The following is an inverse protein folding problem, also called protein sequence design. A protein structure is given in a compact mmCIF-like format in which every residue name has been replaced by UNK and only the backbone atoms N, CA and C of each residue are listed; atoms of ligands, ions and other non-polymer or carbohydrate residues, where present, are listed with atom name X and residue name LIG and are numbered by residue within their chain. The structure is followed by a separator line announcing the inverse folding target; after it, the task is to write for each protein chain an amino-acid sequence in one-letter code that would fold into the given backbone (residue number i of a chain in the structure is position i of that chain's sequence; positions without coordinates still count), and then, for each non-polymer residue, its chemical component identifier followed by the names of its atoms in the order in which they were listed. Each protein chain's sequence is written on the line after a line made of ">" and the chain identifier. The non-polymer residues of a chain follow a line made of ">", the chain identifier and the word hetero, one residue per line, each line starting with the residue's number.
data_IF_387850425309
#
_entry.id   IF_387850425309
#
_cell.length_a   1.000
_cell.length_b   1.000
_cell.length_c   1.000
_cell.angle_alpha   90.00
_cell.angle_beta   90.00
_cell.angle_gamma   90.00
#
_symmetry.space_group_name_H-M   'P 1'
#
loop_
_entity.id
_entity.type
_entity.pdbx_description
1 polymer ?
#
# COMPACT_ATOMS: atom_id res chain seq x y z
N UNK A 1 -5.40 -0.83 16.07
CA UNK A 1 -6.63 -0.80 15.61
C UNK A 1 -6.68 0.63 15.26
N UNK A 2 -7.21 0.84 13.55
CA UNK A 2 -7.69 1.91 12.95
C UNK A 2 -8.49 2.77 13.54
N UNK A 3 -8.14 4.33 13.84
CA UNK A 3 -8.91 5.36 13.67
C UNK A 3 -10.31 5.48 12.25
N UNK A 4 -10.41 4.31 11.86
CA UNK A 4 -11.78 4.68 10.70
C UNK A 4 -12.92 4.45 11.03
N UNK A 5 -13.03 4.18 13.08
CA UNK A 5 -14.22 4.17 13.29
C UNK A 5 -14.62 5.71 13.41
N UNK A 6 -15.93 6.15 13.19
CA UNK A 6 -16.36 7.32 12.74
C UNK A 6 -17.77 7.26 13.15
N UNK A 7 -18.60 8.28 13.78
CA UNK A 7 -19.81 8.26 13.87
C UNK A 7 -20.27 9.24 12.51
N UNK A 8 -21.40 8.85 11.84
CA UNK A 8 -22.03 9.60 11.08
C UNK A 8 -21.23 9.48 9.68
N UNK A 9 -21.29 10.37 8.68
CA UNK A 9 -20.77 10.28 6.97
C UNK A 9 -19.06 10.68 7.31
N UNK A 10 -18.24 10.28 7.74
CA UNK A 10 -16.77 10.85 8.07
C UNK A 10 -16.22 9.95 7.33
N UNK A 11 -15.05 10.14 6.67
CA UNK A 11 -14.14 9.03 5.82
C UNK A 11 -12.63 9.91 6.31
N UNK A 12 -11.68 9.16 6.18
CA UNK A 12 -10.18 9.33 6.50
C UNK A 12 -9.62 9.36 4.70
N UNK A 13 -8.46 10.26 4.79
CA UNK A 13 -7.49 10.02 3.90
C UNK A 13 -6.33 10.68 4.50
N UNK A 14 -4.95 10.41 4.28
CA UNK A 14 -3.64 10.78 4.46
C UNK A 14 -3.91 12.32 5.44
N UNK A 15 -3.57 12.48 6.54
CA UNK A 15 -3.54 13.89 7.07
C UNK A 15 -4.44 14.34 7.22
N UNK A 16 -5.75 13.56 6.55
CA UNK A 16 -7.00 14.61 6.22
C UNK A 16 -7.94 13.80 6.66
N UNK A 17 -9.22 14.55 7.17
CA UNK A 17 -10.85 13.71 7.35
C UNK A 17 -11.63 14.87 6.99
N UNK A 18 -12.84 14.45 5.95
CA UNK A 18 -13.73 14.79 5.84
C UNK A 18 -14.95 14.26 6.28
N UNK A 19 -15.88 15.11 6.82
CA UNK A 19 -17.10 15.38 7.02
C UNK A 19 -18.23 15.78 5.90
N UNK A 20 -19.35 14.69 5.41
CA UNK A 20 -19.97 15.22 4.26
C UNK A 20 -21.22 15.22 4.97
N UNK A 21 -22.00 16.35 4.35
CA UNK A 21 -23.69 15.99 4.87
C UNK A 21 -24.28 16.81 3.25
N UNK A 22 -25.65 16.07 2.99
CA UNK A 22 -26.45 16.31 1.86
C UNK A 22 -27.59 17.16 2.37
N UNK A 23 -27.64 18.51 1.62
CA UNK A 23 -28.83 19.19 1.35
C UNK A 23 -29.65 19.68 0.04
N UNK A 24 -31.12 19.30 0.64
CA UNK A 24 -31.90 19.42 -0.38
C UNK A 24 -33.18 20.00 -0.33
N UNK A 25 -33.96 20.65 -0.83
CA UNK A 25 -35.28 21.30 -0.61
C UNK A 25 -36.37 19.96 -0.39
N UNK A 26 -37.56 20.59 0.43
CA UNK A 26 -38.81 19.67 0.69
C UNK A 26 -38.67 18.97 -0.12
N UNK A 27 -38.82 18.98 -1.67
CA UNK A 27 -39.61 18.24 -2.74
C UNK A 27 -37.99 17.40 -3.18
N UNK A 28 -36.39 17.24 -2.66
CA UNK A 28 -35.41 16.90 -2.74
C UNK A 28 -35.11 16.90 -3.98
N UNK A 29 -35.16 18.58 -4.20
CA UNK A 29 -34.10 18.71 -5.09
C UNK A 29 -32.21 19.64 -4.80
N UNK A 30 -32.21 19.79 -5.58
CA UNK A 30 -30.60 20.22 -5.36
C UNK A 30 -30.93 21.64 -5.22
N UNK A 31 -29.72 22.30 -4.10
CA UNK A 31 -30.22 23.28 -3.83
C UNK A 31 -28.55 24.29 -4.11
N UNK A 32 -28.60 25.51 -4.53
CA UNK A 32 -27.30 25.85 -4.86
C UNK A 32 -26.69 26.36 -3.57
N UNK A 33 -25.28 26.73 -3.51
CA UNK A 33 -24.27 27.58 -2.44
C UNK A 33 -24.85 28.84 -2.04
N UNK A 34 -25.11 28.50 -0.60
CA UNK A 34 -25.89 29.99 -0.01
C UNK A 34 -25.29 29.99 1.31
N UNK A 35 -25.02 31.45 1.82
CA UNK A 35 -24.45 31.78 2.85
C UNK A 35 -25.48 31.07 4.35
N UNK A 36 -26.88 31.23 4.43
CA UNK A 36 -27.85 30.43 4.50
C UNK A 36 -27.25 28.87 5.30
N UNK A 37 -26.54 27.91 4.29
CA UNK A 37 -26.30 26.55 4.90
C UNK A 37 -24.83 26.10 5.33
N UNK A 38 -25.27 25.96 6.57
CA UNK A 38 -23.92 26.14 7.33
C UNK A 38 -23.59 24.73 8.66
N UNK A 39 -22.61 25.01 8.95
CA UNK A 39 -22.02 24.03 9.63
C UNK A 39 -21.19 24.54 10.85
N UNK A 40 -22.11 23.78 12.08
CA UNK A 40 -21.71 24.04 13.02
C UNK A 40 -20.00 23.38 13.84
N UNK A 41 -19.17 23.82 14.13
CA UNK A 41 -18.60 22.47 14.57
C UNK A 41 -17.09 23.24 15.39
N UNK A 42 -16.55 21.84 16.42
CA UNK A 42 -15.60 22.32 17.09
C UNK A 42 -14.77 20.89 17.35
N UNK A 43 -13.70 20.83 17.74
CA UNK A 43 -11.99 20.21 18.05
C UNK A 43 -12.53 19.82 19.58
N UNK A 44 -12.34 18.34 19.95
CA UNK A 44 -12.04 17.78 21.78
C UNK A 44 -10.92 17.72 21.49
N UNK A 45 -9.96 18.46 22.01
CA UNK A 45 -8.68 17.83 22.61
C UNK A 45 -8.53 16.43 23.14
N UNK A 46 -7.00 15.99 23.10
CA UNK A 46 -6.76 14.61 24.11
C UNK A 46 -7.36 15.25 25.95
N UNK A 47 -7.00 16.17 26.23
CA UNK A 47 -6.88 16.41 27.44
C UNK A 47 -8.57 17.02 27.86
N UNK A 48 -9.65 17.01 27.06
CA UNK A 48 -10.98 17.13 27.20
C UNK A 48 -11.46 15.76 27.31
N UNK A 49 -10.78 14.47 26.60
CA UNK A 49 -10.96 13.40 26.17
C UNK A 49 -10.61 12.64 27.79
N UNK A 50 -9.88 12.63 28.74
CA UNK A 50 -9.41 12.61 29.78
C UNK A 50 -9.91 12.51 30.74
N UNK A 51 -10.12 13.67 30.83
CA UNK A 51 -11.28 14.87 31.93
C UNK A 51 -12.88 14.11 31.72
N UNK A 52 -13.29 13.81 30.50
CA UNK A 52 -14.45 12.96 29.86
C UNK A 52 -14.42 11.32 31.02
N UNK A 53 -13.67 10.64 30.21
CA UNK A 53 -13.50 9.26 30.70
C UNK A 53 -12.28 9.27 31.52
N UNK A 54 -12.54 8.02 32.62
CA UNK A 54 -11.48 7.54 33.54
C UNK A 54 -10.73 6.34 33.35
N UNK A 55 -10.40 6.60 31.84
CA UNK A 55 -9.80 5.40 30.94
C UNK A 55 -10.82 4.54 30.45
N UNK A 56 -11.26 4.33 29.05
CA UNK A 56 -11.59 3.35 28.05
C UNK A 56 -10.47 3.96 26.75
N UNK A 57 -10.45 2.94 26.41
CA UNK A 57 -9.56 3.12 25.04
C UNK A 57 -10.44 2.64 23.56
N UNK A 58 -12.19 2.27 24.22
CA UNK A 58 -13.04 1.81 23.25
C UNK A 58 -13.45 3.06 22.23
N UNK A 59 -12.72 2.95 21.02
CA UNK A 59 -13.02 4.01 20.19
C UNK A 59 -14.94 4.58 20.27
N UNK A 60 -15.37 3.32 19.90
CA UNK A 60 -16.72 3.65 19.74
C UNK A 60 -17.38 4.48 21.16
N UNK A 61 -17.48 3.75 21.97
CA UNK A 61 -17.97 4.69 23.26
C UNK A 61 -17.14 5.62 23.51
N UNK A 62 -15.81 5.66 22.91
CA UNK A 62 -15.69 7.25 23.21
C UNK A 62 -16.36 8.29 22.52
N UNK A 63 -16.32 7.90 21.36
CA UNK A 63 -17.57 9.09 20.46
C UNK A 63 -18.60 9.16 20.71
N UNK A 64 -19.10 7.76 21.38
CA UNK A 64 -21.17 8.27 21.71
C UNK A 64 -20.88 9.39 22.92
N UNK A 65 -19.87 9.59 23.96
CA UNK A 65 -19.83 9.89 25.25
C UNK A 65 -19.28 11.53 24.81
N UNK A 66 -18.48 11.48 23.53
CA UNK A 66 -18.41 12.93 23.13
C UNK A 66 -19.60 13.73 22.51
N UNK A 67 -20.16 12.64 21.87
CA UNK A 67 -21.68 13.10 21.08
C UNK A 67 -22.37 13.35 22.30
N UNK A 68 -22.69 12.91 22.96
CA UNK A 68 -23.57 13.24 24.31
C UNK A 68 -22.94 14.35 24.79
N UNK A 69 -22.09 14.24 25.61
CA UNK A 69 -21.65 15.67 26.28
C UNK A 69 -21.41 17.06 25.52
N UNK A 70 -20.84 16.84 24.32
CA UNK A 70 -20.55 17.96 23.31
C UNK A 70 -21.94 18.73 22.29
N UNK A 71 -22.64 17.76 22.28
CA UNK A 71 -23.90 17.84 21.48
C UNK A 71 -25.09 19.44 22.03
N UNK A 72 -24.70 19.58 23.24
CA UNK A 72 -25.39 20.61 24.01
C UNK A 72 -24.88 21.94 23.36
N UNK A 73 -23.33 22.07 23.61
CA UNK A 73 -22.39 22.95 22.62
C UNK A 73 -22.73 23.39 21.52
N UNK A 74 -22.66 22.61 20.79
CA UNK A 74 -23.36 23.10 19.14
C UNK A 74 -24.52 23.84 19.26
N UNK A 75 -25.36 23.32 19.72
CA UNK A 75 -26.88 23.71 19.88
C UNK A 75 -26.65 24.78 20.31
N UNK A 76 -26.49 25.16 22.08
CA UNK A 76 -26.13 26.19 22.09
C UNK A 76 -25.71 27.86 21.06
N UNK A 77 -24.49 27.11 20.69
CA UNK A 77 -24.21 28.08 19.91
C UNK A 77 -24.46 28.39 18.60
N UNK A 78 -24.96 27.56 18.12
CA UNK A 78 -26.23 27.56 17.04
C UNK A 78 -27.49 28.86 17.02
N UNK A 79 -27.99 28.89 18.53
CA UNK A 79 -29.02 29.43 19.28
C UNK A 79 -28.58 30.93 19.54
N UNK A 80 -27.17 31.14 19.85
CA UNK A 80 -26.34 32.20 19.79
C UNK A 80 -26.30 33.33 18.88
N UNK A 81 -25.97 32.30 17.33
CA UNK A 81 -25.96 33.02 16.17
C UNK A 81 -27.44 33.44 15.71
N UNK A 82 -28.01 32.66 15.98
CA UNK A 82 -29.95 33.06 15.31
C UNK A 82 -30.35 34.21 16.32
N UNK A 83 -29.47 34.67 17.31
CA UNK A 83 -30.23 35.98 17.62
C UNK A 83 -29.29 36.74 18.08
N UNK A 84 -29.43 38.01 17.80
CA UNK A 84 -28.42 39.15 18.11
C UNK A 84 -29.37 40.62 18.84
N UNK A 85 -28.51 40.64 20.15
CA UNK A 85 -29.51 41.63 21.06
C UNK A 85 -31.22 41.08 21.23
N UNK A 86 -31.22 39.98 21.79
CA UNK A 86 -32.44 39.26 21.76
C UNK A 86 -33.24 39.25 20.41
N UNK A 87 -32.92 39.47 19.17
CA UNK A 87 -33.57 39.89 18.03
C UNK A 87 -33.55 38.05 17.12
N UNK A 88 -34.52 38.00 16.24
CA UNK A 88 -34.03 36.99 15.18
C UNK A 88 -32.99 37.89 14.35
N UNK A 89 -31.91 37.05 13.99
CA UNK A 89 -30.72 37.37 13.03
C UNK A 89 -31.63 37.40 11.90
N UNK A 90 -31.01 38.49 10.92
CA UNK A 90 -31.65 38.75 9.54
C UNK A 90 -30.30 38.29 8.68
N UNK A 91 -30.83 38.36 6.97
CA UNK A 91 -29.96 37.90 6.66
C UNK A 91 -28.53 38.63 5.97
N UNK A 92 -28.49 39.86 6.34
CA UNK A 92 -27.84 40.89 5.58
C UNK A 92 -26.08 40.94 6.90
N UNK A 93 -27.42 40.61 8.08
CA UNK A 93 -26.04 40.15 9.08
C UNK A 93 -25.41 38.94 9.33
N UNK A 94 -25.49 38.24 8.14
CA UNK A 94 -25.29 36.74 8.32
C UNK A 94 -23.56 36.64 7.58
N UNK A 95 -22.53 36.23 8.54
CA UNK A 95 -21.26 36.46 8.24
C UNK A 95 -20.55 34.41 7.23
N UNK A 96 -20.01 34.78 6.88
CA UNK A 96 -19.44 33.31 6.70
C UNK A 96 -19.15 32.66 7.46
N UNK A 97 -18.08 33.01 8.33
CA UNK A 97 -17.81 32.16 9.52
C UNK A 97 -17.94 33.90 10.51
N UNK A 98 -18.51 33.22 11.70
CA UNK A 98 -18.58 32.97 13.33
C UNK A 98 -18.18 32.74 13.95
N UNK A 99 -17.59 32.70 15.41
CA UNK A 99 -16.89 32.20 16.08
C UNK A 99 -17.44 32.18 17.68
N UNK A 100 -18.30 30.77 18.31
CA UNK A 100 -18.48 31.47 19.60
C UNK A 100 -18.55 30.66 20.52
N UNK A 101 -18.06 31.13 21.85
CA UNK A 101 -17.63 30.76 22.83
C UNK A 101 -18.88 30.04 23.80
N UNK A 102 -18.93 28.56 24.30
CA UNK A 102 -20.13 28.18 25.26
C UNK A 102 -19.11 27.36 25.75
N UNK A 103 -19.41 27.83 27.07
CA UNK A 103 -18.71 26.99 28.56
C UNK A 103 -17.30 26.73 27.89
N UNK A 104 -16.45 27.80 27.74
CA UNK A 104 -15.08 27.73 27.24
C UNK A 104 -14.44 26.66 26.20
N UNK A 105 -15.88 26.41 25.22
CA UNK A 105 -15.11 25.74 24.16
C UNK A 105 -15.51 26.45 23.07
N UNK A 106 -14.43 26.50 22.32
CA UNK A 106 -14.65 27.21 20.43
C UNK A 106 -15.33 26.96 19.75
N UNK A 107 -17.04 27.01 19.25
CA UNK A 107 -17.31 26.58 18.00
C UNK A 107 -17.60 27.66 17.26
N UNK A 108 -16.97 27.02 16.16
CA UNK A 108 -17.21 27.64 14.54
C UNK A 108 -18.43 27.35 13.77
N UNK A 109 -18.88 28.58 13.51
CA UNK A 109 -19.91 28.48 12.26
C UNK A 109 -19.95 28.87 11.06
N UNK A 110 -19.67 28.28 10.35
CA UNK A 110 -19.75 28.74 8.95
C UNK A 110 -20.43 28.32 7.90
N UNK A 111 -20.23 29.08 6.72
CA UNK A 111 -21.04 28.37 5.25
C UNK A 111 -20.31 27.65 4.98
N UNK A 112 -21.63 26.76 4.57
CA UNK A 112 -20.93 25.25 3.42
C UNK A 112 -20.87 25.22 2.28
N UNK A 113 -19.52 25.06 1.47
CA UNK A 113 -19.05 24.78 0.57
C UNK A 113 -20.20 23.91 -0.41
N UNK A 114 -21.05 24.17 -1.27
CA UNK A 114 -21.69 22.50 -1.75
C UNK A 114 -21.44 22.80 -3.01
N UNK A 115 -21.27 21.22 -3.55
CA UNK A 115 -21.64 20.45 -4.54
C UNK A 115 -22.42 20.04 -4.88
N UNK A 116 -23.02 20.18 -6.23
CA UNK A 116 -24.08 19.53 -7.13
C UNK A 116 -23.47 18.22 -7.51
N UNK A 117 -23.84 17.50 -6.55
CA UNK A 117 -23.35 16.17 -6.51
C UNK A 117 -24.20 14.67 -6.91
N UNK A 118 -24.18 13.70 -7.68
CA UNK A 118 -24.88 12.70 -7.63
C UNK A 118 -24.42 11.77 -6.74
N UNK A 119 -23.86 12.17 -5.57
CA UNK A 119 -23.51 11.06 -4.01
C UNK A 119 -22.03 11.55 -3.72
N UNK A 120 -22.28 11.07 -2.71
CA UNK A 120 -20.97 11.05 -1.53
C UNK A 120 -19.74 10.48 -2.03
N UNK A 121 -20.22 9.21 -2.68
CA UNK A 121 -19.19 8.28 -3.74
C UNK A 121 -18.84 9.38 -4.63
N UNK A 122 -19.11 10.54 -5.13
CA UNK A 122 -18.64 11.48 -6.08
C UNK A 122 -18.10 12.18 -5.74
N UNK A 123 -17.89 12.88 -4.27
CA UNK A 123 -16.98 13.45 -3.86
C UNK A 123 -16.03 13.32 -3.70
N UNK A 124 -16.55 11.99 -2.71
CA UNK A 124 -15.05 11.23 -2.54
C UNK A 124 -13.60 10.83 -3.40
N UNK A 125 -14.59 10.54 -4.66
CA UNK A 125 -13.80 10.07 -5.74
C UNK A 125 -12.79 11.82 -6.21
N UNK A 126 -13.90 12.75 -6.38
CA UNK A 126 -13.21 13.89 -6.86
C UNK A 126 -12.27 14.20 -5.88
N UNK A 127 -12.25 14.26 -4.65
CA UNK A 127 -11.25 14.63 -3.53
C UNK A 127 -10.18 13.87 -3.36
N UNK A 128 -9.80 12.62 -3.88
CA UNK A 128 -9.25 11.33 -4.32
C UNK A 128 -9.53 10.56 -2.74
N UNK A 129 -10.48 10.43 -2.49
CA UNK A 129 -10.64 9.62 -0.71
C UNK A 129 -11.00 8.38 -1.60
N UNK A 130 -9.83 7.48 -2.22
CA UNK A 130 -9.87 6.07 -3.28
C UNK A 130 -9.95 5.06 -2.09
N UNK A 131 -9.18 5.10 -0.74
CA UNK A 131 -9.96 3.86 0.36
C UNK A 131 -11.23 3.99 0.23
N UNK A 132 -11.77 4.97 1.33
CA UNK A 132 -12.94 5.28 1.52
C UNK A 132 -14.14 5.02 0.79
N UNK A 133 -13.77 5.40 -0.61
CA UNK A 133 -14.85 5.08 -1.59
C UNK A 133 -14.77 3.69 -2.09
N UNK A 134 -13.35 3.18 -1.90
CA UNK A 134 -13.49 1.28 -2.63
C UNK A 134 -13.95 0.55 -1.36
N UNK A 135 -14.08 1.02 -0.26
CA UNK A 135 -13.69 0.05 1.13
C UNK A 135 -14.89 0.01 2.14
N UNK A 136 -15.02 1.80 2.44
CA UNK A 136 -15.22 2.07 3.69
C UNK A 136 -17.07 2.30 3.30
N UNK A 137 -17.30 2.92 1.90
CA UNK A 137 -18.63 3.53 1.62
C UNK A 137 -19.54 2.59 1.39
N UNK A 138 -20.43 2.94 1.58
CA UNK A 138 -21.66 2.04 1.62
C UNK A 138 -22.10 2.06 -0.37
N UNK A 139 -22.58 0.86 -0.60
CA UNK A 139 -22.60 0.82 -1.96
C UNK A 139 -23.75 1.50 -2.76
N UNK A 140 -24.96 1.95 -2.08
CA UNK A 140 -25.71 2.61 -2.00
C UNK A 140 -25.43 4.11 -1.79
N UNK A 141 -24.46 4.48 -1.22
CA UNK A 141 -24.04 5.77 -1.28
C UNK A 141 -23.20 6.24 -2.43
N UNK A 142 -22.82 5.15 -2.76
CA UNK A 142 -21.58 5.13 -4.03
C UNK A 142 -22.23 5.79 -5.45
N UNK A 143 -23.15 5.65 -5.60
CA UNK A 143 -23.88 6.06 -6.53
C UNK A 143 -25.63 5.89 -6.71
N UNK A 144 -26.37 7.27 -6.41
CA UNK A 144 -27.72 7.93 -6.33
C UNK A 144 -27.26 8.63 -7.83
N UNK A 145 -28.44 7.94 -8.34
CA UNK A 145 -28.90 9.02 -9.77
C UNK A 145 -29.88 10.12 -9.24
N UNK A 146 -30.45 10.76 -8.34
CA UNK A 146 -31.06 11.98 -8.34
C UNK A 146 -29.76 12.71 -7.82
N UNK A 147 -29.72 14.39 -8.29
CA UNK A 147 -28.68 15.51 -7.85
C UNK A 147 -29.18 15.94 -6.34
N UNK A 148 -28.11 15.66 -5.49
CA UNK A 148 -28.43 16.18 -4.37
C UNK A 148 -27.50 17.41 -4.19
N UNK A 149 -27.07 18.29 -3.19
CA UNK A 149 -26.01 19.28 -2.68
C UNK A 149 -25.51 18.64 -1.71
N UNK A 150 -24.40 18.42 -1.75
CA UNK A 150 -23.48 17.82 -0.80
C UNK A 150 -22.45 18.60 -0.05
N UNK A 151 -22.04 18.77 1.25
CA UNK A 151 -21.21 19.65 1.53
C UNK A 151 -19.68 18.50 1.66
N UNK A 152 -18.62 19.00 1.69
CA UNK A 152 -17.66 18.75 2.39
C UNK A 152 -16.59 19.76 3.09
N UNK A 153 -16.50 19.38 4.62
CA UNK A 153 -15.67 20.15 5.51
C UNK A 153 -14.77 19.34 5.49
N UNK A 154 -13.64 19.57 5.84
CA UNK A 154 -12.56 19.25 5.57
C UNK A 154 -11.51 19.50 6.67
N UNK A 155 -10.63 18.20 7.36
CA UNK A 155 -9.94 19.12 8.61
C UNK A 155 -8.44 18.24 8.69
N UNK A 156 -7.78 18.74 8.89
CA UNK A 156 -6.19 18.40 9.31
C UNK A 156 -5.85 18.35 10.73
N UNK A 157 -4.49 17.61 11.17
CA UNK A 157 -4.34 17.87 12.32
C UNK A 157 -3.99 19.58 12.84
N UNK A 158 -3.06 19.78 11.64
CA UNK A 158 -2.79 21.21 12.06
C UNK A 158 -3.80 22.25 12.30
N UNK A 159 -4.50 22.12 11.64
CA UNK A 159 -5.74 23.22 11.07
C UNK A 159 -6.57 22.73 12.36
N UNK A 160 -6.47 22.17 13.49
CA UNK A 160 -7.73 21.56 14.25
C UNK A 160 -7.09 22.19 15.72
N UNK A 161 -5.38 21.97 15.57
CA UNK A 161 -4.52 22.28 16.85
C UNK A 161 -4.67 24.10 17.16
N UNK A 162 -4.52 24.46 15.41
CA UNK A 162 -4.81 26.08 15.99
C UNK A 162 -6.34 26.29 16.38
N UNK A 163 -6.86 26.05 16.17
CA UNK A 163 -8.59 26.03 16.82
C UNK A 163 -8.40 26.01 18.50
N UNK A 164 -7.99 24.95 18.90
CA UNK A 164 -7.36 24.30 20.07
C UNK A 164 -6.81 25.80 20.64
N UNK A 165 -5.32 25.72 19.97
CA UNK A 165 -4.92 27.36 20.59
C UNK A 165 -5.32 28.67 20.65
N UNK A 166 -6.52 29.16 19.68
CA UNK A 166 -7.83 30.19 19.67
C UNK A 166 -8.21 29.86 20.61
N UNK A 167 -8.74 28.38 21.31
CA UNK A 167 -10.00 28.34 22.12
C UNK A 167 -8.89 28.82 23.79
N UNK A 168 -8.14 28.50 23.39
CA UNK A 168 -6.97 28.43 24.97
C UNK A 168 -6.77 30.41 25.04
N UNK A 169 -6.96 30.97 24.18
CA UNK A 169 -6.05 32.12 23.89
C UNK A 169 -7.76 32.86 24.38
N UNK A 170 -8.61 32.78 23.97
CA UNK A 170 -10.18 32.67 24.32
C UNK A 170 -10.71 33.05 25.63
N UNK A 171 -10.33 32.01 25.71
CA UNK A 171 -11.19 31.46 27.19
C UNK A 171 -9.98 31.47 28.38
N UNK A 172 -8.65 31.96 28.34
CA UNK A 172 -7.98 32.02 29.61
C UNK A 172 -7.71 30.96 30.46
N UNK A 173 -7.54 29.67 29.61
CA UNK A 173 -7.16 28.49 30.06
C UNK A 173 -5.60 28.19 30.01
N UNK A 174 -4.84 28.08 31.15
CA UNK A 174 -3.90 27.59 30.97
C UNK A 174 -3.34 26.55 29.91
N UNK A 175 -2.25 27.21 29.05
CA UNK A 175 -1.53 26.16 27.88
C UNK A 175 -0.78 24.99 28.28
N UNK A 176 -1.47 24.14 27.94
CA UNK A 176 -1.08 22.71 28.06
C UNK A 176 -0.20 22.04 26.76
N UNK A 177 0.89 21.85 26.82
CA UNK A 177 2.05 21.49 25.63
C UNK A 177 1.33 20.83 25.07
N UNK A 178 0.94 19.44 26.08
CA UNK A 178 0.56 18.16 25.83
C UNK A 178 -0.45 18.20 25.35
N UNK A 179 -1.29 18.84 24.86
CA UNK A 179 -2.67 19.52 24.69
C UNK A 179 -3.12 19.28 23.22
N UNK A 180 -3.54 18.37 21.95
CA UNK A 180 -3.85 18.06 21.12
C UNK A 180 -4.95 17.65 20.54
N UNK A 181 -5.43 18.26 19.13
CA UNK A 181 -6.81 18.10 18.49
C UNK A 181 -6.46 16.31 18.52
N UNK A 182 -7.89 15.61 18.83
CA UNK A 182 -8.29 14.71 19.10
C UNK A 182 -9.05 13.93 18.50
N UNK A 183 -10.30 14.55 18.60
CA UNK A 183 -11.71 14.58 18.00
C UNK A 183 -12.52 15.27 17.34
N UNK A 184 -13.07 15.49 16.16
CA UNK A 184 -13.76 16.84 15.53
C UNK A 184 -15.44 15.82 15.87
N UNK A 185 -16.38 17.28 15.89
CA UNK A 185 -17.67 17.24 15.68
C UNK A 185 -17.80 18.36 15.24
N UNK A 186 -19.32 18.00 14.08
CA UNK A 186 -19.92 18.76 13.28
C UNK A 186 -21.14 18.84 13.23
N UNK A 187 -22.05 19.88 13.06
CA UNK A 187 -23.84 19.46 13.25
C UNK A 187 -24.32 20.57 11.63
N UNK A 188 -24.69 19.65 10.83
CA UNK A 188 -25.41 20.61 9.62
C UNK A 188 -26.31 21.48 10.17
N UNK A 189 -26.58 22.73 9.66
CA UNK A 189 -28.05 23.46 9.99
C UNK A 189 -27.95 24.87 9.00
N UNK A 190 -29.43 25.25 8.82
CA UNK A 190 -29.94 25.87 7.82
C UNK A 190 -30.47 27.52 8.21
N UNK A 191 -30.77 28.54 7.90
CA UNK A 191 -31.30 29.22 7.56
C UNK A 191 -32.53 29.52 6.45
N UNK A 192 -33.82 29.15 6.55
CA UNK A 192 -34.84 30.21 5.84
C UNK A 192 -34.60 31.30 6.02
N UNK A 193 -35.49 32.33 5.14
CA UNK A 193 -35.86 33.77 5.18
C UNK A 193 -37.35 33.52 5.49
N UNK A 194 -38.05 34.01 6.45
CA UNK A 194 -39.28 33.79 7.22
C UNK A 194 -40.67 34.25 5.58
N UNK A 195 -41.08 33.60 5.59
CA UNK A 195 -41.94 33.71 4.19
C UNK A 195 -42.75 35.26 4.31
N UNK A 196 -43.17 35.64 5.44
CA UNK A 196 -44.09 37.02 5.60
C UNK A 196 -42.85 38.44 6.13
N UNK A 197 -41.59 37.82 6.01
CA UNK A 197 -40.58 39.06 6.65
C UNK A 197 -40.03 40.04 5.48
N UNK A 198 -40.58 41.55 6.02
CA UNK A 198 -39.83 42.65 5.43
C UNK A 198 -38.38 43.16 5.42
N UNK A 199 -37.72 42.27 5.97
CA UNK A 199 -36.70 42.54 6.74
C UNK A 199 -35.72 41.36 6.61
N UNK A 200 -36.24 40.30 6.04
CA UNK A 200 -34.85 39.39 5.77
C UNK A 200 -34.70 38.24 7.44
N UNK A 201 -35.82 38.56 8.05
CA UNK A 201 -35.31 37.45 9.56
C UNK A 201 -35.14 35.83 8.96
N UNK A 202 -34.30 35.39 9.38
CA UNK A 202 -34.18 34.27 9.43
C UNK A 202 -34.78 33.33 10.37
N UNK A 203 -35.47 32.03 10.21
CA UNK A 203 -35.53 31.24 11.17
C UNK A 203 -34.58 30.05 10.82
N UNK A 204 -34.80 29.33 11.94
CA UNK A 204 -32.84 27.81 12.48
C UNK A 204 -33.80 27.20 11.85
N UNK A 205 -33.29 26.30 11.26
CA UNK A 205 -33.44 24.46 11.13
C UNK A 205 -32.34 24.03 11.66
N UNK A 206 -31.84 23.03 12.71
CA UNK A 206 -31.16 22.65 13.07
C UNK A 206 -30.88 21.15 12.75
N UNK A 207 -30.04 20.41 12.25
CA UNK A 207 -29.96 19.01 12.03
C UNK A 207 -29.46 18.13 13.47
N UNK A 208 -29.61 18.15 14.64
CA UNK A 208 -29.28 17.57 15.51
C UNK A 208 -28.92 16.06 15.89
N UNK A 209 -29.63 15.37 15.22
CA UNK A 209 -29.71 13.79 14.55
C UNK A 209 -28.67 13.40 13.68
N UNK A 210 -27.85 14.19 13.00
CA UNK A 210 -27.26 14.24 11.95
C UNK A 210 -25.61 14.63 12.26
N UNK A 211 -25.26 14.99 13.85
CA UNK A 211 -24.03 15.11 13.95
C UNK A 211 -23.23 14.21 13.70
N UNK A 212 -22.03 14.56 13.13
CA UNK A 212 -20.50 13.86 12.58
C UNK A 212 -19.81 13.85 13.26
N UNK A 213 -18.77 12.74 14.02
CA UNK A 213 -17.85 12.74 14.88
C UNK A 213 -16.52 12.28 14.29
N UNK A 214 -15.41 12.34 14.20
CA UNK A 214 -14.20 11.51 13.96
C UNK A 214 -13.20 12.10 14.54
N UNK A 215 -12.24 10.51 15.47
CA UNK A 215 -10.95 11.15 15.19
C UNK A 215 -10.43 11.76 14.39
N UNK A 216 -9.48 12.97 14.86
CA UNK A 216 -8.08 13.10 14.03
C UNK A 216 -7.44 12.05 13.41
N UNK A 217 -6.94 12.08 12.08
CA UNK A 217 -5.84 10.90 10.91
C UNK A 217 -4.86 10.99 12.12
N UNK A 218 -4.89 10.04 11.90
CA UNK A 218 -3.29 9.18 12.66
C UNK A 218 -3.09 8.44 11.41
N UNK A 219 -1.73 8.31 11.24
CA UNK A 219 -0.78 7.41 10.03
C UNK A 219 -0.17 6.53 10.71
N UNK A 220 -0.50 5.05 11.01
CA UNK A 220 -0.85 3.77 10.93
C UNK A 220 0.27 3.37 10.39
N UNK A 221 1.40 3.28 10.34
CA UNK A 221 2.07 2.37 10.22
C UNK A 221 2.16 1.03 10.41
N UNK A 222 2.24 -0.02 9.53
CA UNK A 222 2.06 -1.62 10.44
C UNK A 222 3.11 -2.38 9.13
N UNK A 223 4.13 -2.71 9.67
CA UNK A 223 5.03 -3.47 8.80
C UNK A 223 5.13 -4.90 9.31
N UNK A 224 4.81 -5.81 8.23
CA UNK A 224 4.73 -7.05 8.17
C UNK A 224 6.39 -7.45 7.69
N UNK A 225 7.54 -7.83 8.87
CA UNK A 225 8.54 -8.15 8.89
C UNK A 225 8.59 -9.81 8.69
N UNK A 226 9.02 -10.54 7.61
CA UNK A 226 9.16 -12.00 7.08
C UNK A 226 10.65 -12.20 7.16
N UNK A 227 10.60 -13.21 8.51
CA UNK A 227 12.27 -13.67 8.75
C UNK A 227 11.98 -15.27 8.32
N UNK A 228 13.24 -15.06 6.85
CA UNK A 228 13.10 -16.77 6.48
C UNK A 228 13.80 -17.56 7.70
N UNK A 229 14.25 -18.91 7.13
CA UNK A 229 15.21 -19.36 7.69
C UNK A 229 16.34 -19.95 7.46
N UNK A 230 17.39 -20.07 8.19
CA UNK A 230 18.53 -20.31 7.64
C UNK A 230 18.78 -21.16 6.58
N UNK A 231 19.74 -20.66 5.84
CA UNK A 231 19.85 -20.75 4.20
C UNK A 231 18.27 -20.90 3.57
N UNK A 232 17.37 -20.10 3.53
CA UNK A 232 16.39 -19.94 2.63
C UNK A 232 16.44 -18.77 2.17
N UNK A 233 16.05 -18.46 0.67
CA UNK A 233 15.60 -17.42 0.26
C UNK A 233 14.99 -17.09 -0.88
N UNK A 234 14.12 -16.61 -0.95
CA UNK A 234 12.74 -16.21 -1.86
C UNK A 234 13.10 -16.55 -3.45
N UNK A 235 14.88 -15.17 -3.46
CA UNK A 235 15.39 -15.17 -4.94
C UNK A 235 16.11 -16.80 -5.53
N UNK A 236 16.41 -17.76 -4.51
CA UNK A 236 16.65 -19.15 -5.12
C UNK A 236 15.75 -19.96 -5.67
N UNK A 237 14.38 -20.38 -5.26
CA UNK A 237 13.39 -20.55 -4.92
C UNK A 237 12.68 -20.06 -6.74
N UNK A 238 13.16 -18.80 -7.14
CA UNK A 238 12.85 -18.13 -8.12
C UNK A 238 13.93 -18.55 -9.41
N UNK A 239 14.82 -18.69 -9.36
CA UNK A 239 16.19 -19.34 -9.63
C UNK A 239 15.79 -21.01 -9.90
N UNK A 240 15.78 -21.67 -8.69
CA UNK A 240 15.15 -23.01 -9.37
C UNK A 240 13.84 -23.05 -10.30
N UNK A 241 12.83 -21.97 -9.97
CA UNK A 241 11.60 -22.37 -11.27
C UNK A 241 12.00 -21.72 -11.97
N UNK A 242 12.77 -20.80 -12.75
CA UNK A 242 13.02 -19.98 -13.79
C UNK A 242 13.82 -21.50 -14.72
N UNK A 243 14.71 -21.82 -13.89
CA UNK A 243 15.68 -22.56 -14.40
C UNK A 243 15.14 -24.22 -14.76
N UNK A 244 14.71 -24.71 -14.19
CA UNK A 244 13.57 -25.80 -14.18
C UNK A 244 12.36 -25.70 -15.25
N UNK A 245 11.72 -24.21 -15.42
CA UNK A 245 10.91 -24.07 -16.73
C UNK A 245 11.63 -24.13 -17.94
N UNK A 246 13.38 -23.43 -17.71
CA UNK A 246 13.83 -22.96 -18.72
C UNK A 246 14.99 -24.73 -19.90
N UNK A 247 15.09 -25.60 -18.75
CA UNK A 247 15.41 -26.91 -19.07
C UNK A 247 14.75 -27.84 -19.41
N UNK A 248 13.34 -27.31 -19.37
CA UNK A 248 12.72 -28.68 -19.90
C UNK A 248 11.96 -28.09 -21.19
N UNK A 249 11.81 -26.85 -21.90
CA UNK A 249 11.47 -26.77 -23.14
C UNK A 249 12.39 -27.22 -24.44
N UNK A 250 13.80 -26.87 -24.09
CA UNK A 250 14.42 -27.52 -24.84
C UNK A 250 14.71 -29.04 -24.90
N UNK A 251 14.92 -29.84 -23.24
CA UNK A 251 14.88 -31.24 -23.43
C UNK A 251 13.83 -31.76 -24.26
N UNK A 252 12.85 -31.06 -23.89
CA UNK A 252 11.27 -32.03 -24.74
C UNK A 252 11.78 -32.47 -26.14
N UNK A 253 12.24 -31.20 -26.79
CA UNK A 253 12.34 -30.88 -28.08
C UNK A 253 13.48 -31.20 -28.46
N UNK A 254 14.09 -31.87 -27.66
CA UNK A 254 15.46 -32.64 -28.73
C UNK A 254 14.56 -34.66 -28.54
N UNK A 255 13.71 -34.75 -26.98
CA UNK A 255 13.19 -36.31 -27.40
C UNK A 255 12.10 -36.06 -28.50
N UNK A 256 11.67 -34.72 -28.82
CA UNK A 256 10.32 -34.70 -29.84
C UNK A 256 10.41 -35.18 -30.91
N UNK A 257 11.96 -34.63 -31.38
CA UNK A 257 12.53 -34.48 -32.87
C UNK A 257 13.71 -35.44 -32.96
N UNK A 258 13.70 -36.69 -31.69
CA UNK A 258 14.32 -37.88 -31.71
C UNK A 258 12.70 -39.26 -32.10
N UNK A 259 11.78 -38.60 -31.68
CA UNK A 259 10.39 -39.82 -31.76
C UNK A 259 10.26 -39.56 -32.91
N UNK A 260 9.77 -38.23 -33.29
CA UNK A 260 9.34 -37.84 -34.70
C UNK A 260 10.17 -38.99 -35.79
N UNK A 261 9.39 -39.34 -36.62
CA UNK A 261 9.16 -40.29 -37.45
C UNK A 261 9.27 -39.13 -38.75
N UNK A 262 10.29 -38.07 -38.64
CA UNK A 262 10.11 -37.06 -39.39
C UNK A 262 11.73 -37.54 -40.42
N UNK A 263 10.17 -37.85 -42.19
CA UNK A 263 10.86 -38.29 -43.19
C UNK A 263 12.28 -37.73 -43.75
N UNK A 264 13.12 -39.01 -43.90
CA UNK A 264 14.41 -38.59 -43.97
C UNK A 264 15.19 -37.42 -44.99
N UNK A 265 14.23 -37.33 -45.72
CA UNK A 265 14.42 -36.05 -46.49
C UNK A 265 14.26 -34.36 -45.42
N UNK A 266 13.55 -34.54 -44.36
CA UNK A 266 13.96 -33.30 -43.87
C UNK A 266 15.05 -32.76 -42.92
N UNK A 267 15.95 -34.10 -42.73
CA UNK A 267 17.33 -33.82 -41.38
C UNK A 267 18.36 -33.29 -42.91
N UNK A 268 18.44 -32.93 -44.01
CA UNK A 268 19.05 -32.27 -44.42
C UNK A 268 18.68 -31.19 -44.86
N UNK A 269 17.53 -30.77 -44.73
CA UNK A 269 16.98 -28.87 -44.53
C UNK A 269 16.68 -28.74 -43.20
N UNK A 270 17.57 -29.34 -42.29
CA UNK A 270 18.00 -28.46 -41.00
C UNK A 270 18.93 -28.42 -40.83
N UNK A 271 20.00 -28.59 -41.66
CA UNK A 271 21.50 -28.42 -41.76
C UNK A 271 22.02 -26.75 -42.50
N UNK A 272 20.73 -26.08 -43.04
CA UNK A 272 20.75 -24.89 -44.09
C UNK A 272 19.58 -23.85 -43.08
N UNK A 273 19.07 -24.52 -41.93
CA UNK A 273 18.52 -23.18 -41.42
C UNK A 273 19.78 -22.53 -40.11
N UNK A 274 19.26 -21.21 -39.88
CA UNK A 274 19.90 -20.41 -39.18
C UNK A 274 19.35 -20.89 -37.72
N UNK A 275 20.33 -21.56 -36.97
CA UNK A 275 20.22 -21.93 -36.05
C UNK A 275 19.90 -21.27 -34.90
N UNK A 276 18.91 -20.74 -34.42
CA UNK A 276 18.27 -19.93 -33.74
C UNK A 276 18.38 -20.17 -32.48
N UNK A 277 18.09 -21.42 -31.75
CA UNK A 277 17.97 -22.09 -30.13
C UNK A 277 19.19 -22.98 -30.35
N UNK A 278 19.76 -23.71 -29.00
CA UNK A 278 20.59 -24.72 -28.57
C UNK A 278 20.36 -26.37 -29.20
N UNK A 279 18.81 -26.13 -28.97
CA UNK A 279 18.22 -27.45 -29.08
C UNK A 279 18.15 -28.03 -30.70
N UNK A 280 18.42 -26.93 -31.37
CA UNK A 280 18.33 -26.99 -33.11
C UNK A 280 19.92 -27.47 -33.39
N UNK A 281 20.78 -26.95 -32.75
CA UNK A 281 21.85 -27.39 -32.70
C UNK A 281 22.74 -28.24 -32.21
N UNK A 282 21.93 -29.13 -31.09
CA UNK A 282 22.29 -30.22 -30.67
C UNK A 282 21.54 -31.52 -31.46
N UNK A 283 20.28 -30.92 -32.58
CA UNK A 283 19.86 -31.71 -33.06
C UNK A 283 20.54 -32.39 -34.63
N UNK A 284 20.84 -30.73 -35.15
CA UNK A 284 21.40 -30.87 -36.59
C UNK A 284 22.87 -31.41 -36.61
N UNK A 285 23.74 -31.79 -35.65
CA UNK A 285 25.32 -32.16 -35.83
C UNK A 285 25.34 -33.40 -34.80
N UNK A 286 25.57 -34.20 -35.90
CA UNK A 286 25.96 -35.71 -35.31
C UNK A 286 26.67 -35.95 -33.54
N UNK A 287 28.12 -34.99 -33.76
CA UNK A 287 29.11 -34.65 -32.54
C UNK A 287 28.71 -33.11 -32.43
N UNK A 288 27.72 -32.39 -31.60
CA UNK A 288 28.03 -31.53 -31.27
C UNK A 288 28.78 -30.84 -30.18
N UNK A 289 29.52 -29.79 -30.58
CA UNK A 289 30.58 -29.68 -29.64
C UNK A 289 30.32 -28.13 -28.53
N UNK A 290 31.23 -27.72 -27.98
CA UNK A 290 30.76 -27.10 -26.66
C UNK A 290 31.65 -25.49 -27.55
N UNK A 291 31.11 -24.52 -28.15
CA UNK A 291 32.22 -23.37 -28.93
C UNK A 291 31.64 -21.89 -28.03
N UNK A 292 32.61 -20.95 -28.45
CA UNK A 292 32.15 -19.35 -28.05
C UNK A 292 30.35 -19.33 -28.30
N UNK A 293 29.99 -20.22 -30.04
CA UNK A 293 28.82 -19.48 -30.21
C UNK A 293 27.82 -20.42 -29.50
N UNK A 294 27.43 -21.52 -29.19
CA UNK A 294 27.05 -22.49 -28.08
C UNK A 294 26.69 -21.83 -26.82
N UNK A 295 27.81 -21.40 -26.37
CA UNK A 295 27.88 -20.90 -24.75
C UNK A 295 27.22 -19.01 -24.96
N UNK A 296 27.37 -18.71 -26.32
CA UNK A 296 26.12 -17.53 -26.49
C UNK A 296 24.84 -17.44 -26.65
N UNK A 297 24.42 -18.59 -27.30
CA UNK A 297 22.96 -18.88 -27.80
C UNK A 297 22.06 -19.41 -26.19
N UNK A 298 23.27 -20.64 -25.37
CA UNK A 298 22.46 -21.29 -24.27
C UNK A 298 22.38 -19.49 -23.02
N UNK A 299 23.26 -18.79 -23.15
CA UNK A 299 23.12 -17.78 -22.06
C UNK A 299 22.30 -16.99 -22.47
N UNK A 300 22.12 -16.79 -23.86
CA UNK A 300 20.51 -15.86 -24.17
C UNK A 300 19.46 -16.18 -24.07
N UNK A 301 19.05 -17.21 -23.97
CA UNK A 301 18.20 -18.08 -23.44
C UNK A 301 17.49 -17.95 -22.49
N UNK A 302 18.69 -18.50 -21.68
CA UNK A 302 18.76 -18.37 -20.00
C UNK A 302 18.41 -17.24 -19.48
N UNK A 303 19.25 -15.92 -20.23
CA UNK A 303 18.84 -14.29 -19.93
C UNK A 303 17.36 -13.91 -20.86
N UNK A 304 16.83 -14.37 -21.24
CA UNK A 304 15.30 -14.61 -21.47
C UNK A 304 14.12 -15.74 -21.05
N UNK A 305 14.75 -16.47 -20.69
CA UNK A 305 13.63 -17.03 -19.32
C UNK A 305 13.83 -16.60 -17.59
N UNK A 306 14.63 -15.52 -17.82
CA UNK A 306 14.63 -14.76 -16.60
C UNK A 306 15.17 -15.39 -15.20
N UNK A 307 16.46 -16.14 -15.97
CA UNK A 307 17.14 -16.56 -14.80
C UNK A 307 18.52 -15.73 -14.60
N UNK A 308 18.37 -15.38 -13.23
CA UNK A 308 19.44 -14.22 -12.22
C UNK A 308 20.83 -15.01 -11.59
N UNK A 309 21.26 -14.79 -12.13
CA UNK A 309 22.95 -14.85 -11.61
C UNK A 309 23.08 -13.76 -10.36
N UNK A 310 23.65 -14.07 -9.16
CA UNK A 310 23.75 -12.99 -7.97
C UNK A 310 25.18 -12.47 -7.38
N UNK A 311 26.21 -12.99 -8.67
CA UNK A 311 26.78 -12.37 -8.45
C UNK A 311 27.56 -10.61 -8.02
N UNK A 312 28.60 -10.02 -7.39
CA UNK A 312 29.04 -8.83 -7.41
C UNK A 312 29.68 -8.03 -8.63
N UNK A 313 29.17 -8.64 -9.67
CA UNK A 313 29.05 -7.46 -10.77
C UNK A 313 28.62 -7.84 -11.50
N UNK A 314 27.26 -7.12 -11.88
CA UNK A 314 26.49 -7.60 -12.55
C UNK A 314 25.91 -6.20 -13.63
N UNK A 315 26.52 -6.62 -14.73
CA UNK A 315 25.64 -5.53 -15.70
C UNK A 315 26.00 -6.50 -17.14
N UNK A 316 24.64 -6.93 -17.64
CA UNK A 316 24.61 -7.86 -18.77
C UNK A 316 24.14 -6.71 -19.96
N UNK A 317 24.77 -5.95 -20.06
CA UNK A 317 24.52 -5.43 -21.49
C UNK A 317 25.05 -6.05 -23.05
N UNK A 318 24.59 -5.84 -23.76
CA UNK A 318 24.94 -6.97 -25.05
C UNK A 318 25.03 -6.04 -25.65
N UNK A 319 26.03 -5.33 -26.14
CA UNK A 319 26.50 -4.50 -27.54
C UNK A 319 27.52 -5.36 -27.86
N UNK A 320 27.27 -5.24 -29.24
CA UNK A 320 28.41 -5.87 -29.94
C UNK A 320 30.02 -6.74 -29.90
N UNK A 321 29.70 -8.08 -29.74
CA UNK A 321 30.55 -9.22 -29.30
C UNK A 321 31.17 -9.97 -28.40
N UNK A 322 31.27 -8.83 -27.52
CA UNK A 322 31.63 -8.89 -25.97
C UNK A 322 30.46 -9.54 -24.85
N UNK A 323 30.79 -11.24 -24.48
CA UNK A 323 29.84 -11.60 -23.68
C UNK A 323 30.04 -11.23 -22.07
N UNK A 324 29.72 -10.30 -21.66
CA UNK A 324 29.84 -9.71 -20.05
C UNK A 324 29.04 -10.42 -19.25
N UNK A 325 29.08 -11.92 -19.17
CA UNK A 325 28.24 -12.59 -17.98
C UNK A 325 28.99 -13.13 -16.80
N UNK A 326 28.37 -13.60 -15.67
CA UNK A 326 29.11 -13.89 -14.39
C UNK A 326 29.78 -15.66 -14.93
N UNK A 327 30.90 -15.53 -14.00
CA UNK A 327 31.68 -16.82 -14.12
C UNK A 327 30.45 -18.21 -13.49
N UNK A 328 29.71 -17.90 -13.23
CA UNK A 328 28.58 -19.02 -13.27
C UNK A 328 28.00 -19.44 -13.92
N UNK A 329 27.24 -18.64 -14.44
CA UNK A 329 26.26 -18.76 -15.91
C UNK A 329 27.04 -19.12 -16.71
N UNK A 330 28.43 -18.77 -17.21
CA UNK A 330 29.33 -19.34 -18.32
C UNK A 330 29.57 -20.70 -17.72
N UNK A 331 29.84 -20.83 -16.70
CA UNK A 331 30.26 -22.77 -16.13
C UNK A 331 28.55 -23.56 -16.34
N UNK A 332 27.97 -22.88 -15.68
CA UNK A 332 26.00 -23.13 -15.63
C UNK A 332 25.93 -23.24 -17.32
N UNK A 333 26.30 -22.97 -18.22
CA UNK A 333 26.00 -23.10 -19.61
C UNK A 333 26.59 -24.05 -19.86
N UNK A 334 28.01 -24.05 -19.63
CA UNK A 334 28.03 -25.23 -20.26
C UNK A 334 27.49 -26.81 -19.40
N UNK A 335 27.32 -26.70 -18.22
CA UNK A 335 26.51 -28.09 -17.90
C UNK A 335 24.77 -28.41 -18.75
N UNK A 336 24.14 -27.13 -18.96
CA UNK A 336 23.03 -27.12 -19.51
C UNK A 336 23.44 -27.78 -20.85
N UNK A 337 24.19 -27.29 -21.45
CA UNK A 337 24.85 -28.38 -23.01
C UNK A 337 24.69 -29.76 -22.57
N UNK A 338 25.70 -29.86 -21.67
CA UNK A 338 26.11 -31.35 -21.47
C UNK A 338 24.88 -32.37 -20.90
N UNK A 339 24.23 -31.66 -20.18
CA UNK A 339 22.68 -32.29 -19.87
C UNK A 339 21.46 -32.42 -21.21
N UNK A 340 21.21 -31.77 -22.35
CA UNK A 340 21.21 -31.47 -23.15
C UNK A 340 21.65 -32.27 -24.19
N UNK A 341 23.09 -32.85 -24.60
CA UNK A 341 23.77 -33.85 -24.76
C UNK A 341 23.37 -35.37 -24.16
N UNK A 342 23.47 -35.35 -22.86
CA UNK A 342 22.47 -36.61 -22.34
C UNK A 342 21.47 -36.57 -22.68
N UNK A 343 20.49 -35.79 -23.00
CA UNK A 343 19.00 -36.14 -23.51
C UNK A 343 19.11 -36.98 -24.77
N UNK A 344 20.03 -35.94 -25.73
CA UNK A 344 20.35 -36.54 -26.92
C UNK A 344 20.45 -38.45 -27.12
N UNK A 345 21.09 -38.40 -26.01
CA UNK A 345 22.19 -39.59 -26.62
C UNK A 345 21.45 -40.79 -25.22
N UNK A 346 19.88 -40.01 -24.79
CA UNK A 346 19.03 -41.37 -24.03
C UNK A 346 19.85 -41.99 -22.77
N UNK A 347 20.49 -40.70 -22.29
CA UNK A 347 21.42 -40.71 -20.90
C UNK A 347 20.41 -40.21 -19.73
N UNK A 348 19.70 -38.68 -20.28
CA UNK A 348 18.85 -38.04 -19.51
C UNK A 348 17.34 -37.82 -20.22
N UNK A 349 16.64 -37.17 -19.33
CA UNK A 349 14.82 -37.24 -20.12
C UNK A 349 14.54 -35.70 -20.24
N UNK A 350 13.21 -35.66 -20.42
CA UNK A 350 13.02 -34.44 -20.15
C UNK A 350 11.48 -34.29 -18.90
N UNK A 351 11.73 -35.34 -18.66
CA UNK A 351 10.70 -35.71 -17.05
C UNK A 351 11.15 -34.36 -16.00
N UNK A 352 10.15 -34.17 -15.43
CA UNK A 352 10.04 -33.15 -14.12
C UNK A 352 11.22 -33.74 -12.72
N UNK A 353 10.87 -34.66 -12.75
CA UNK A 353 11.69 -35.59 -11.63
C UNK A 353 13.20 -35.56 -12.30
N UNK A 354 13.92 -35.96 -13.34
CA UNK A 354 15.06 -35.85 -14.06
C UNK A 354 15.50 -34.31 -13.82
N UNK A 355 14.99 -33.50 -14.57
CA UNK A 355 15.39 -31.90 -14.56
C UNK A 355 15.72 -31.69 -13.16
N UNK A 356 14.61 -31.86 -12.16
CA UNK A 356 14.48 -31.17 -10.87
C UNK A 356 15.99 -31.96 -10.38
N UNK A 357 16.34 -33.41 -10.21
CA UNK A 357 17.36 -33.63 -9.89
C UNK A 357 18.75 -33.33 -10.02
N UNK A 358 18.76 -32.94 -11.36
CA UNK A 358 19.49 -32.51 -12.23
C UNK A 358 20.30 -31.11 -11.75
N UNK A 359 19.22 -29.79 -11.53
CA UNK A 359 19.31 -28.84 -11.42
C UNK A 359 20.11 -28.41 -9.72
N UNK A 360 19.37 -29.59 -8.70
CA UNK A 360 19.59 -29.92 -7.05
C UNK A 360 20.71 -30.29 -7.27
N UNK A 361 21.73 -31.58 -7.95
CA UNK A 361 23.10 -31.88 -7.92
C UNK A 361 24.03 -31.42 -8.84
N UNK A 362 23.54 -30.90 -9.76
CA UNK A 362 24.66 -29.89 -10.46
C UNK A 362 24.65 -28.61 -10.97
N UNK A 363 23.52 -28.00 -10.97
CA UNK A 363 23.45 -26.50 -11.05
C UNK A 363 23.69 -25.27 -10.02
N UNK A 364 22.79 -26.02 -8.91
CA UNK A 364 22.87 -25.32 -7.66
C UNK A 364 24.15 -25.46 -6.54
N UNK A 365 24.81 -26.33 -6.53
CA UNK A 365 25.38 -26.18 -5.79
C UNK A 365 26.90 -25.08 -5.93
N UNK A 366 26.92 -24.34 -4.52
CA UNK A 366 28.03 -23.15 -5.36
C UNK A 366 29.69 -23.98 -4.79
N UNK A 367 30.32 -23.23 -5.47
CA UNK A 367 31.70 -23.82 -5.95
C UNK A 367 32.59 -24.13 -5.14
N UNK A 368 31.79 -23.68 -3.18
CA UNK A 368 32.19 -23.48 -2.05
C UNK A 368 31.57 -24.41 -0.98
N UNK A 369 32.30 -26.01 -1.21
CA UNK A 369 31.77 -27.21 -0.61
C UNK A 369 30.81 -27.04 0.99
N UNK A 370 30.79 -26.12 1.45
CA UNK A 370 30.06 -25.61 2.93
C UNK A 370 28.96 -25.01 2.58
N UNK A 371 28.26 -24.45 1.38
CA UNK A 371 27.15 -24.20 1.09
C UNK A 371 25.92 -24.93 1.16
N UNK A 372 25.14 -25.00 2.29
CA UNK A 372 24.03 -25.99 2.15
C UNK A 372 22.96 -24.90 1.87
N UNK A 373 22.61 -25.67 0.25
CA UNK A 373 21.81 -25.26 -0.46
C UNK A 373 20.36 -26.27 0.49
N UNK A 374 19.34 -25.92 1.33
CA UNK A 374 17.98 -26.99 1.63
C UNK A 374 17.45 -25.37 1.88
N UNK A 375 16.64 -25.24 0.78
CA UNK A 375 14.80 -25.68 1.04
C UNK A 375 13.96 -25.27 -0.36
N UNK A 376 12.60 -25.55 -0.22
CA UNK A 376 11.80 -25.43 -1.28
C UNK A 376 11.21 -24.37 -0.46
N UNK A 377 9.71 -23.32 -1.39
CA UNK A 377 9.25 -22.71 -0.52
C UNK A 377 8.93 -22.99 0.71
N UNK A 378 9.05 -21.84 1.63
CA UNK A 378 9.08 -21.55 3.14
C UNK A 378 7.68 -21.06 3.28
N UNK A 379 6.96 -21.81 4.42
CA UNK A 379 5.93 -21.04 4.56
C UNK A 379 5.84 -19.58 5.03
N UNK A 380 6.72 -19.00 5.51
CA UNK A 380 7.28 -17.81 5.53
C UNK A 380 7.27 -17.15 4.16
N UNK A 381 7.95 -17.27 2.87
CA UNK A 381 7.87 -16.77 1.44
C UNK A 381 6.46 -17.08 1.18
N UNK A 382 5.74 -17.76 1.42
CA UNK A 382 3.95 -18.23 1.05
C UNK A 382 3.26 -16.81 1.57
N UNK A 383 3.48 -16.57 3.20
CA UNK A 383 2.59 -15.55 4.26
C UNK A 383 3.47 -14.26 3.85
N UNK A 384 4.24 -14.12 2.92
CA UNK A 384 4.68 -13.16 2.56
C UNK A 384 4.18 -12.38 1.22
N UNK A 385 4.11 -13.67 0.70
CA UNK A 385 2.97 -13.24 -0.90
C UNK A 385 1.83 -13.00 -0.49
N UNK A 386 0.75 -13.91 0.55
CA UNK A 386 -0.65 -13.74 0.98
C UNK A 386 -0.92 -12.34 2.05
N UNK A 387 -0.06 -11.70 2.26
CA UNK A 387 0.06 -10.49 3.30
C UNK A 387 -0.26 -9.53 2.58
N UNK A 388 -1.77 -8.98 3.29
CA UNK A 388 -2.46 -8.02 2.60
C UNK A 388 -1.33 -6.73 3.37
N UNK A 389 0.07 -5.88 2.39
CA UNK A 389 0.43 -5.41 2.78
C UNK A 389 1.24 -4.62 0.90
N UNK A 390 1.61 -3.50 1.26
CA UNK A 390 2.10 -2.84 -0.37
C UNK A 390 3.90 -3.46 -0.20
N UNK A 391 4.55 -3.90 -0.66
CA UNK A 391 5.74 -3.22 -1.07
C UNK A 391 6.64 -2.37 -0.95
N UNK A 392 7.35 -1.85 0.02
CA UNK A 392 8.37 -0.87 0.60
C UNK A 392 8.38 0.30 -0.50
N UNK A 393 9.05 -0.30 -1.46
CA UNK A 393 9.78 0.69 -3.04
C UNK A 393 8.45 0.87 -3.82
N UNK A 394 7.04 0.46 -3.46
CA UNK A 394 6.62 1.03 -5.36
C UNK A 394 5.44 1.80 -5.32
N UNK A 395 4.93 2.38 -3.89
CA UNK A 395 3.59 3.53 -3.78
C UNK A 395 3.86 4.71 -3.42
N UNK A 396 3.42 5.49 -3.47
CA UNK A 396 3.66 7.15 -3.50
C UNK A 396 2.42 8.07 -2.54
N UNK A 397 1.84 7.43 -2.51
CA UNK A 397 0.37 7.59 -1.76
C UNK A 397 0.35 6.70 -0.52
N UNK A 398 0.83 6.89 0.20
CA UNK A 398 0.82 6.45 1.55
C UNK A 398 -0.70 6.58 2.43
N UNK A 399 -1.07 5.65 2.99
CA UNK A 399 -2.30 5.65 3.73
C UNK A 399 -2.21 5.93 4.98
N UNK A 400 -3.33 6.39 5.39
CA UNK A 400 -3.07 6.45 7.28
C UNK A 400 -3.57 5.29 7.80
N UNK A 401 -3.47 4.15 7.41
CA UNK A 401 -3.61 2.81 7.89
C UNK A 401 -2.56 2.16 6.40
N UNK A 402 -1.17 2.04 6.58
CA UNK A 402 -0.40 1.94 5.45
C UNK A 402 0.05 0.46 6.20
N UNK A 403 0.04 -0.88 5.13
CA UNK A 403 0.77 -2.08 5.74
C UNK A 403 1.74 -2.18 4.85
N UNK A 404 2.59 -2.15 5.46
CA UNK A 404 4.19 -2.42 4.20
C UNK A 404 4.02 -3.73 4.91
N UNK A 405 5.06 -4.57 3.98
CA UNK A 405 5.61 -5.80 4.04
C UNK A 405 6.95 -5.90 3.49
N UNK A 406 7.78 -6.46 4.25
CA UNK A 406 9.08 -6.36 4.49
C UNK A 406 10.06 -8.06 4.55
N UNK A 407 10.43 -8.62 3.29
CA UNK A 407 10.72 -10.08 3.20
C UNK A 407 12.01 -9.17 3.72
N UNK A 408 12.70 -10.68 4.82
CA UNK A 408 14.21 -10.87 5.56
C UNK A 408 14.72 -12.49 4.72
N UNK A 409 15.65 -11.88 3.82
CA UNK A 409 16.72 -13.56 3.90
C UNK A 409 17.17 -14.33 4.95
N UNK A 410 17.21 -15.68 5.06
CA UNK A 410 17.83 -16.24 6.44
C UNK A 410 19.30 -16.31 6.47
N UNK A 411 19.54 -16.27 7.68
CA UNK A 411 21.10 -16.44 7.98
C UNK A 411 21.64 -17.62 7.48
N UNK A 412 23.02 -16.56 6.64
CA UNK A 412 23.46 -17.83 5.73
C UNK A 412 23.03 -17.38 4.24
N UNK A 413 22.23 -17.08 3.90
CA UNK A 413 22.27 -16.46 2.72
C UNK A 413 22.39 -15.22 1.91
N UNK A 414 23.16 -15.03 0.77
CA UNK A 414 23.18 -14.10 0.44
C UNK A 414 22.29 -13.03 -0.41
N UNK A 415 22.22 -12.39 0.40
CA UNK A 415 21.36 -11.17 -0.09
C UNK A 415 21.42 -9.92 -1.10
N UNK A 416 21.09 -10.04 -2.13
CA UNK A 416 21.85 -8.80 -3.21
C UNK A 416 21.11 -7.63 -3.24
N UNK A 417 20.33 -7.22 -2.06
CA UNK A 417 19.86 -5.68 -1.78
C UNK A 417 21.18 -5.48 -0.77
N UNK A 418 21.62 -6.01 0.11
CA UNK A 418 23.04 -5.53 1.43
C UNK A 418 23.96 -4.88 0.40
N UNK A 419 24.45 -3.46 -0.02
CA UNK A 419 25.12 -2.76 -0.36
C UNK A 419 26.47 -3.01 0.50
N UNK A 420 27.78 -2.84 0.09
CA UNK A 420 28.62 -3.42 0.77
C UNK A 420 29.49 -2.53 1.96
N UNK A 421 28.85 -1.60 2.05
CA UNK A 421 29.65 -0.63 2.48
C UNK A 421 29.02 -0.80 4.30
N UNK A 422 28.59 -2.06 5.06
CA UNK A 422 27.67 -1.93 6.19
C UNK A 422 29.11 -2.74 6.91
N UNK A 423 28.86 -2.32 8.37
CA UNK A 423 30.30 -2.89 8.88
C UNK A 423 30.88 -4.16 9.08
N UNK A 424 31.82 -4.96 9.23
CA UNK A 424 32.04 -6.08 8.41
C UNK A 424 31.55 -7.45 9.47
N UNK A 425 31.62 -6.91 10.64
CA UNK A 425 30.83 -7.78 11.65
C UNK A 425 29.62 -7.90 11.50
N UNK A 426 28.65 -7.88 10.37
CA UNK A 426 27.46 -7.72 10.13
C UNK A 426 27.53 -8.73 9.15
N UNK A 427 28.12 -9.41 8.20
CA UNK A 427 28.21 -10.04 7.15
C UNK A 427 28.41 -11.43 7.61
N UNK A 428 29.57 -11.90 8.66
CA UNK A 428 30.03 -12.92 9.11
C UNK A 428 28.91 -13.57 10.00
N UNK A 429 28.31 -12.35 10.95
CA UNK A 429 26.60 -13.02 11.71
C UNK A 429 25.83 -13.26 11.27
N UNK A 430 25.91 -12.48 9.69
CA UNK A 430 24.25 -12.77 9.00
C UNK A 430 24.54 -14.18 8.04
N UNK A 431 26.13 -14.28 7.70
CA UNK A 431 26.67 -15.31 6.89
C UNK A 431 26.48 -16.80 7.48
N UNK A 432 26.66 -16.57 8.63
CA UNK A 432 26.71 -17.77 9.83
C UNK A 432 25.67 -18.22 10.87
N UNK A 433 24.98 -17.10 11.21
CA UNK A 433 23.76 -17.53 12.05
C UNK A 433 24.46 -17.58 13.93
N UNK A 434 25.88 -17.34 13.77
CA UNK A 434 26.31 -17.81 14.98
C UNK A 434 26.16 -16.02 15.81
N UNK A 435 25.64 -16.56 17.30
CA UNK A 435 25.96 -15.59 18.09
C UNK A 435 24.19 -15.23 18.46
N UNK A 436 24.48 -13.66 19.62
CA UNK A 436 23.00 -12.65 19.46
C UNK A 436 23.25 -11.74 18.14
N UNK A 437 24.23 -11.82 17.37
CA UNK A 437 24.88 -11.47 16.21
C UNK A 437 24.08 -11.73 15.43
N UNK A 438 23.73 -12.95 14.84
CA UNK A 438 23.01 -13.01 13.79
C UNK A 438 21.31 -12.79 13.89
N UNK A 439 20.61 -13.20 14.76
CA UNK A 439 19.35 -12.67 14.98
C UNK A 439 18.82 -11.30 14.78
N UNK A 440 20.00 -10.57 16.08
CA UNK A 440 19.77 -8.95 16.08
C UNK A 440 20.36 -8.53 14.49
N UNK A 441 21.35 -8.94 14.08
CA UNK A 441 21.55 -8.24 12.70
C UNK A 441 20.44 -8.21 12.03
N UNK A 442 19.27 -9.01 11.59
CA UNK A 442 18.22 -9.40 10.80
C UNK A 442 17.33 -8.52 10.94
N UNK A 443 17.19 -8.48 12.57
CA UNK A 443 16.10 -7.18 13.16
C UNK A 443 16.73 -5.51 12.86
N UNK A 444 18.09 -5.21 13.04
CA UNK A 444 18.11 -4.04 12.68
C UNK A 444 18.55 -3.85 11.59
N UNK A 445 18.72 -4.98 10.39
CA UNK A 445 18.50 -4.78 9.02
C UNK A 445 17.22 -4.59 8.80
N UNK A 446 16.52 -5.05 8.91
CA UNK A 446 14.60 -4.60 8.97
C UNK A 446 14.49 -3.35 9.30
N UNK A 447 14.79 -2.46 10.59
CA UNK A 447 14.60 -1.26 11.05
C UNK A 447 15.27 -0.63 10.02
N UNK A 448 16.59 -0.75 9.38
CA UNK A 448 17.25 0.52 8.49
C UNK A 448 16.59 0.07 7.02
N UNK A 449 16.01 -1.23 6.52
CA UNK A 449 15.11 -1.44 5.40
C UNK A 449 13.71 -0.41 5.48
N UNK A 450 13.23 -0.28 6.43
CA UNK A 450 12.57 0.06 7.06
C UNK A 450 12.13 1.96 6.98
N UNK A 451 13.37 2.89 7.00
CA UNK A 451 14.06 3.79 7.03
C UNK A 451 14.01 4.09 5.31
N UNK A 452 15.05 3.69 4.92
CA UNK A 452 15.35 3.87 2.93
C UNK A 452 13.88 3.58 2.19
#
# INVERSE_FOLDING_TARGET
>A
MSNDITKGNAFHKEGEVVHLNEFCTKENEAIEEDIKTRIAYMVISNEDIKELLNSTDDKQIILDKVIEEYKPYLIKAVEKESTKNNKPLIFDDLRGITEQIVDKKLVKLCTSQLYNSKSYGSVLKAKKYHHAYKKVLQKNLKENLEKKSTSALTFTKDSCNEIIKKEVNKTSKKPNKDEQAYIVLSMPYVYNIKDDSKTKELELMSYEDKIIASFMPELIVEYGVFFDGTNNNIYNIDFYKNFKKFLKEPAKDIEDGLNGNDELEDREKLKDRKQGTIEEYILSIDNPEFTKKTKKMIINQMNNASIRYFDSKLVLKLDHDEIITTKKAEKDSKKVFDYLLDVKNSKKDAQEKTISDYIIKEILPDDNEDSSFTNGETNISRLYELYDGDDVKKNKDALPNTRFKLYESGSGTFNPFIQKDYEDDSVVGLGLGMGESGVIAHCLYSCIKMVE
#
